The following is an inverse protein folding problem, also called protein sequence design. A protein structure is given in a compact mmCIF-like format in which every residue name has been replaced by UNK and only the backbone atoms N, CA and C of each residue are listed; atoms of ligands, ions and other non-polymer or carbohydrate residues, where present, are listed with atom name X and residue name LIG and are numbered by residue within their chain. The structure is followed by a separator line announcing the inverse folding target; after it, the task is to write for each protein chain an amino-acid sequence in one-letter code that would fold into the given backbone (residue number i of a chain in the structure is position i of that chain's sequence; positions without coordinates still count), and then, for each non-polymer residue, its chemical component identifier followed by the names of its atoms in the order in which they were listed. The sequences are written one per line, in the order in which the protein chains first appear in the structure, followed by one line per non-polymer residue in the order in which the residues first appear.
data_IF_349186714559
#
_entry.id   IF_349186714559
#
_cell.length_a   1.000
_cell.length_b   1.000
_cell.length_c   1.000
_cell.angle_alpha   90.00
_cell.angle_beta   90.00
_cell.angle_gamma   90.00
#
_symmetry.space_group_name_H-M   'P 1'
#
loop_
_entity.id
_entity.type
_entity.pdbx_description
1 polymer ?
#
# COMPACT_ATOMS: atom_id res chain seq x y z
N UNK A 1 6.03 7.33 -20.21
CA UNK A 1 6.15 6.22 -19.46
C UNK A 1 5.64 5.06 -19.52
N UNK A 2 6.57 3.77 -19.66
CA UNK A 2 5.93 2.83 -20.09
C UNK A 2 5.12 1.96 -19.50
N UNK A 3 4.10 1.05 -19.86
CA UNK A 3 2.97 0.54 -19.43
C UNK A 3 3.54 -1.06 -19.54
N UNK A 4 3.20 -2.11 -18.42
CA UNK A 4 3.33 -3.49 -18.66
C UNK A 4 1.89 -3.78 -18.13
N UNK A 5 1.45 -4.33 -19.33
CA UNK A 5 -0.20 -5.47 -19.32
C UNK A 5 0.29 -6.52 -18.91
N UNK A 6 -0.15 -7.14 -17.86
CA UNK A 6 -0.55 -8.77 -17.25
C UNK A 6 -1.71 -9.30 -17.49
N UNK A 7 -1.77 -10.45 -18.28
CA UNK A 7 -2.88 -10.54 -18.85
C UNK A 7 -3.27 -12.12 -18.07
N UNK A 8 -4.22 -12.41 -17.55
CA UNK A 8 -4.34 -13.60 -16.81
C UNK A 8 -4.07 -15.00 -17.87
N UNK A 9 -3.96 -16.14 -18.30
CA UNK A 9 -3.90 -16.91 -19.32
C UNK A 9 -5.48 -17.88 -19.24
N UNK A 10 -6.34 -17.39 -18.17
CA UNK A 10 -7.91 -18.19 -18.25
C UNK A 10 -8.72 -17.48 -17.88
N UNK A 11 -8.59 -16.06 -17.95
CA UNK A 11 -9.86 -15.55 -17.71
C UNK A 11 -9.64 -14.18 -18.36
N UNK A 12 -10.38 -12.89 -18.52
CA UNK A 12 -10.34 -11.68 -18.95
C UNK A 12 -10.01 -10.69 -18.26
N UNK A 13 -9.09 -11.20 -17.46
CA UNK A 13 -8.65 -10.11 -15.88
C UNK A 13 -6.95 -9.64 -16.39
N UNK A 14 -6.96 -8.43 -16.01
CA UNK A 14 -5.56 -8.10 -16.48
C UNK A 14 -5.27 -6.65 -15.83
N UNK A 15 -3.57 -6.61 -15.42
CA UNK A 15 -3.68 -5.64 -14.54
C UNK A 15 -2.39 -4.44 -15.52
N UNK A 16 -2.29 -3.34 -15.03
CA UNK A 16 -1.26 -2.75 -15.76
C UNK A 16 -0.72 -2.18 -14.64
N UNK A 17 0.96 -1.97 -15.01
CA UNK A 17 1.99 -1.40 -14.11
C UNK A 17 2.43 0.05 -15.01
N UNK A 18 3.51 0.78 -14.26
CA UNK A 18 4.23 1.50 -14.39
C UNK A 18 5.45 1.60 -13.77
N UNK A 19 6.62 0.99 -14.25
CA UNK A 19 8.04 0.77 -13.33
C UNK A 19 8.24 2.24 -13.44
N UNK A 20 8.39 2.61 -14.26
CA UNK A 20 9.24 4.42 -14.02
C UNK A 20 8.47 5.19 -13.10
N UNK A 21 7.17 4.94 -12.90
CA UNK A 21 6.31 6.02 -11.64
C UNK A 21 6.16 4.63 -10.65
N UNK A 22 7.35 4.38 -9.75
CA UNK A 22 7.41 4.03 -8.18
C UNK A 22 6.72 2.48 -8.39
N UNK A 23 6.66 2.23 -9.88
CA UNK A 23 6.47 0.33 -9.63
C UNK A 23 4.76 0.69 -9.42
N UNK A 24 3.82 1.11 -9.78
CA UNK A 24 2.39 1.03 -9.59
C UNK A 24 1.83 0.73 -10.69
N UNK A 25 0.53 0.24 -9.84
CA UNK A 25 -0.38 -0.58 -10.17
C UNK A 25 -1.15 0.35 -11.02
N UNK A 26 -1.68 0.69 -11.94
CA UNK A 26 -2.38 1.95 -12.67
C UNK A 26 -3.80 0.84 -13.00
N UNK A 27 -3.50 -0.20 -13.16
CA UNK A 27 -5.36 -0.39 -13.48
C UNK A 27 -5.70 -2.00 -12.86
N UNK A 28 -6.42 -2.89 -12.98
CA UNK A 28 -7.11 -3.65 -12.64
C UNK A 28 -8.56 -3.82 -13.11
N UNK A 29 -8.33 -4.80 -14.53
CA UNK A 29 -9.83 -4.85 -15.00
C UNK A 29 -10.10 -6.55 -15.52
N UNK A 30 -11.52 -6.37 -15.40
CA UNK A 30 -12.02 -7.66 -15.56
C UNK A 30 -13.13 -7.57 -17.04
N UNK A 31 -12.61 -8.46 -18.14
CA UNK A 31 -14.13 -7.83 -19.27
C UNK A 31 -13.61 -6.41 -19.64
N UNK A 32 -12.67 -5.76 -19.56
CA UNK A 32 -12.68 -3.99 -19.83
C UNK A 32 -13.58 -3.50 -18.98
N UNK A 33 -13.84 -3.73 -17.38
CA UNK A 33 -14.44 -2.89 -16.46
C UNK A 33 -13.58 -2.48 -15.61
N UNK A 34 -12.78 -1.12 -15.12
CA UNK A 34 -12.03 -0.79 -14.43
C UNK A 34 -12.63 -0.86 -12.70
N UNK A 35 -11.23 -1.73 -11.97
CA UNK A 35 -11.72 -2.33 -10.45
C UNK A 35 -10.86 -1.06 -9.77
N UNK A 36 -10.21 -0.36 -10.42
CA UNK A 36 -9.05 0.45 -9.52
C UNK A 36 -9.76 1.98 -9.37
N UNK A 37 -9.76 2.50 -8.54
CA UNK A 37 -9.99 4.16 -8.15
C UNK A 37 -9.00 4.44 -8.89
N UNK A 38 -8.91 5.64 -9.80
CA UNK A 38 -7.94 6.47 -10.52
C UNK A 38 -7.68 7.43 -10.10
N UNK A 39 -8.51 7.98 -9.11
CA UNK A 39 -8.23 9.61 -8.28
C UNK A 39 -8.08 10.61 -8.78
N UNK A 40 -6.87 10.95 -8.76
CA UNK A 40 -6.22 12.59 -9.33
C UNK A 40 -5.25 11.88 -10.79
N UNK A 41 -5.23 10.26 -11.04
CA UNK A 41 -4.33 9.86 -12.32
C UNK A 41 -3.41 9.64 -12.39
N UNK A 42 -2.34 9.11 -12.79
CA UNK A 42 -1.03 9.02 -12.81
C UNK A 42 -0.28 10.55 -12.79
N UNK A 43 -0.30 11.07 -13.87
CA UNK A 43 0.14 12.56 -13.69
C UNK A 43 -0.05 13.17 -12.35
N UNK A 44 -0.71 13.08 -11.21
CA UNK A 44 -0.85 13.91 -10.49
C UNK A 44 -0.18 12.81 -9.18
N UNK A 45 -0.11 11.64 -9.26
CA UNK A 45 1.20 10.49 -8.62
C UNK A 45 2.64 11.01 -8.61
N UNK A 46 2.92 10.98 -10.26
CA UNK A 46 3.87 11.14 -10.42
C UNK A 46 4.63 12.69 -9.98
N UNK A 47 3.66 13.70 -10.47
CA UNK A 47 4.27 15.47 -10.12
C UNK A 47 3.77 15.64 -8.54
N UNK A 48 3.12 15.26 -8.12
CA UNK A 48 2.45 15.41 -6.53
C UNK A 48 2.24 14.32 -5.57
N UNK A 49 2.26 13.06 -5.59
CA UNK A 49 2.61 11.96 -4.93
C UNK A 49 0.97 11.71 -4.56
N UNK A 50 0.00 12.18 -5.35
CA UNK A 50 -1.23 11.85 -5.15
C UNK A 50 -1.64 10.58 -5.36
N UNK A 51 -1.46 9.65 -4.65
CA UNK A 51 -1.28 8.16 -4.66
C UNK A 51 -2.97 7.75 -5.16
N UNK A 52 -3.05 6.84 -6.38
CA UNK A 52 -3.84 6.44 -7.03
C UNK A 52 -3.40 4.67 -7.21
N UNK A 53 -4.79 3.67 -7.65
CA UNK A 53 -4.83 2.56 -8.30
C UNK A 53 -3.85 1.72 -7.14
N UNK A 54 -2.43 0.95 -6.96
CA UNK A 54 -1.33 0.32 -6.10
C UNK A 54 -0.31 0.29 -5.87
N UNK A 55 -0.43 1.90 -5.47
CA UNK A 55 1.02 2.25 -4.99
C UNK A 55 1.18 1.93 -3.43
N UNK A 56 2.45 1.19 -3.90
CA UNK A 56 3.41 1.02 -2.62
C UNK A 56 3.74 2.52 -1.69
N UNK A 57 3.29 2.27 -0.65
CA UNK A 57 4.00 3.17 0.75
C UNK A 57 5.12 2.70 1.36
N UNK A 58 6.00 3.58 0.51
CA UNK A 58 7.93 3.05 0.82
C UNK A 58 8.65 4.31 1.56
N UNK A 59 9.39 4.23 2.39
CA UNK A 59 9.55 2.89 3.34
C UNK A 59 8.56 3.28 4.74
N UNK A 60 8.23 3.99 4.88
CA UNK A 60 6.68 4.12 5.59
C UNK A 60 5.52 4.26 5.03
N UNK A 61 4.65 3.53 5.75
CA UNK A 61 2.80 3.78 5.43
C UNK A 61 2.63 4.49 6.56
N UNK A 62 1.44 5.42 6.04
CA UNK A 62 0.64 6.21 6.98
C UNK A 62 1.97 7.47 7.14
N UNK A 63 1.16 8.08 8.03
CA UNK A 63 1.88 8.80 8.86
C UNK A 63 3.06 8.60 10.36
N UNK A 64 3.82 9.59 10.20
CA UNK A 64 5.14 9.84 10.95
C UNK A 64 4.88 10.97 12.25
N UNK A 65 4.55 10.97 13.42
CA UNK A 65 4.22 11.59 14.42
C UNK A 65 5.12 13.23 14.54
N UNK A 66 5.70 12.42 13.96
CA UNK A 66 7.06 13.92 13.99
C UNK A 66 7.72 14.06 12.91
N UNK A 67 9.13 15.42 12.67
CA UNK A 67 9.69 14.93 11.33
C UNK A 67 11.09 14.15 11.84
N UNK A 68 11.49 13.94 13.22
CA UNK A 68 12.26 12.78 13.17
C UNK A 68 11.78 11.32 13.69
N UNK A 69 12.73 10.13 13.32
CA UNK A 69 12.71 8.91 14.29
C UNK A 69 14.19 8.98 14.47
N UNK A 70 14.17 7.63 15.01
CA UNK A 70 15.18 6.78 15.31
C UNK A 70 14.86 5.60 15.41
N UNK A 71 15.38 4.51 14.25
CA UNK A 71 15.30 3.25 14.18
C UNK A 71 16.44 2.19 14.50
N UNK A 72 16.23 1.35 14.43
CA UNK A 72 18.16 0.53 14.86
C UNK A 72 19.37 0.89 14.74
N UNK A 73 19.19 2.22 16.06
CA UNK A 73 20.09 2.71 16.34
C UNK A 73 20.53 3.80 15.48
N UNK A 74 19.93 4.49 14.48
CA UNK A 74 19.91 5.35 13.24
C UNK A 74 18.87 6.36 13.47
N UNK A 75 19.37 7.41 13.86
CA UNK A 75 18.51 9.06 13.39
C UNK A 75 18.51 9.45 11.98
N UNK A 76 17.08 9.69 11.76
CA UNK A 76 16.89 10.31 10.15
C UNK A 76 15.99 11.63 10.86
N UNK A 77 16.36 12.95 10.20
CA UNK A 77 15.59 13.95 9.53
C UNK A 77 14.52 14.37 8.41
N UNK A 78 13.56 14.34 8.12
CA UNK A 78 12.58 14.02 7.28
C UNK A 78 12.30 16.06 7.11
N UNK A 79 12.25 16.16 6.32
CA UNK A 79 11.83 17.93 5.72
C UNK A 79 10.73 17.73 4.57
N UNK A 80 9.70 17.97 4.62
CA UNK A 80 8.28 17.75 3.90
C UNK A 80 9.09 19.06 2.58
N UNK A 81 8.89 18.69 1.41
CA UNK A 81 9.11 19.16 0.06
C UNK A 81 10.71 18.79 -0.41
N UNK A 82 11.46 17.78 0.71
CA UNK A 82 12.85 17.59 0.34
C UNK A 82 13.13 16.19 0.33
N UNK A 83 13.48 15.38 -1.01
CA UNK A 83 14.56 13.93 -1.01
C UNK A 83 13.05 13.12 -0.87
N UNK A 84 11.65 13.65 -1.55
CA UNK A 84 10.58 13.01 -1.86
C UNK A 84 9.90 13.02 -0.75
N UNK A 85 10.13 13.74 0.27
CA UNK A 85 9.31 13.83 1.74
C UNK A 85 7.97 14.35 1.41
N UNK A 86 7.00 13.81 1.83
CA UNK A 86 5.52 14.71 1.44
C UNK A 86 4.55 14.53 2.86
N UNK A 87 3.98 15.10 3.67
CA UNK A 87 3.71 15.82 4.11
C UNK A 87 1.70 15.75 4.00
N UNK A 88 0.97 15.24 5.44
CA UNK A 88 -0.45 15.09 5.08
C UNK A 88 -1.04 16.46 5.67
N UNK A 89 -2.14 17.02 5.76
CA UNK A 89 -3.18 18.28 6.09
C UNK A 89 -2.60 18.53 7.43
N UNK A 90 -1.97 17.62 7.92
CA UNK A 90 -1.70 18.30 9.62
C UNK A 90 0.02 18.19 9.15
N UNK A 91 0.23 18.60 8.49
CA UNK A 91 2.21 18.68 8.31
C UNK A 91 3.44 17.50 9.01
N UNK A 92 2.40 15.92 9.00
CA UNK A 92 3.33 15.34 8.87
C UNK A 92 3.83 14.17 7.88
N UNK A 93 4.69 13.92 8.05
CA UNK A 93 5.52 13.01 6.88
C UNK A 93 4.63 11.60 6.98
N UNK A 94 4.18 11.46 5.32
CA UNK A 94 3.11 10.38 5.02
C UNK A 94 3.65 10.02 3.55
N UNK A 95 3.37 8.21 3.89
CA UNK A 95 3.37 7.17 2.89
C UNK A 95 4.64 7.60 2.46
N UNK A 96 5.89 7.78 2.61
CA UNK A 96 7.10 7.77 2.34
C UNK A 96 7.69 8.22 0.86
N UNK A 97 8.56 8.09 0.11
CA UNK A 97 9.50 8.96 -0.84
C UNK A 97 9.27 8.50 -1.83
N UNK A 98 8.67 6.97 -2.32
CA UNK A 98 8.55 6.21 -3.78
C UNK A 98 7.22 6.70 -4.49
N UNK A 99 6.68 7.23 -4.34
CA UNK A 99 5.22 8.10 -5.00
C UNK A 99 5.91 8.64 -6.08
N UNK A 100 5.67 7.83 -7.24
CA UNK A 100 6.05 8.37 -8.47
C UNK A 100 7.81 8.31 -9.20
N UNK A 101 8.37 7.44 -8.00
CA UNK A 101 9.87 7.60 -8.33
C UNK A 101 10.28 6.73 -9.11
N UNK A 102 11.54 7.35 -10.30
CA UNK A 102 11.28 6.15 -11.53
C UNK A 102 12.88 5.24 -11.23
N UNK A 103 13.29 5.49 -10.51
CA UNK A 103 14.48 4.55 -10.54
C UNK A 103 14.23 2.70 -10.25
N UNK A 104 13.19 2.34 -10.60
CA UNK A 104 13.01 1.08 -10.65
C UNK A 104 13.27 0.04 -12.35
N UNK A 105 14.37 -0.62 -12.16
CA UNK A 105 14.92 -1.79 -12.66
C UNK A 105 13.99 -2.54 -13.08
N UNK A 106 13.53 -3.12 -14.22
CA UNK A 106 12.75 -4.69 -14.58
C UNK A 106 13.96 -5.75 -14.44
N UNK A 107 13.63 -6.53 -14.18
CA UNK A 107 14.55 -7.78 -14.07
C UNK A 107 13.62 -8.90 -14.04
N UNK A 108 12.47 -9.21 -14.70
CA UNK A 108 11.78 -10.22 -15.01
C UNK A 108 10.46 -9.63 -16.06
N UNK A 109 9.96 -10.22 -16.68
CA UNK A 109 9.11 -10.41 -17.45
C UNK A 109 8.48 -11.00 -18.41
N UNK A 110 7.04 -11.35 -18.00
CA UNK A 110 6.14 -12.57 -18.71
C UNK A 110 4.74 -11.87 -19.30
N UNK A 111 3.87 -12.67 -19.90
CA UNK A 111 2.38 -12.37 -20.19
C UNK A 111 2.29 -12.06 -19.23
N UNK A 112 1.77 -12.17 -17.96
CA UNK A 112 0.83 -12.64 -16.59
C UNK A 112 1.95 -12.46 -15.26
N UNK A 113 3.34 -11.41 -15.57
CA UNK A 113 4.04 -11.53 -14.51
C UNK A 113 4.69 -10.65 -14.61
N UNK A 114 5.70 -9.30 -13.59
CA UNK A 114 6.51 -8.34 -13.77
C UNK A 114 7.17 -8.57 -12.72
N UNK A 115 8.52 -8.53 -12.42
CA UNK A 115 9.19 -8.27 -11.33
C UNK A 115 10.21 -7.19 -11.96
N UNK A 116 10.22 -6.31 -10.81
CA UNK A 116 11.40 -4.78 -10.86
C UNK A 116 11.82 -4.51 -9.21
N UNK A 117 13.22 -4.47 -9.32
CA UNK A 117 14.24 -3.30 -8.34
C UNK A 117 14.09 -2.45 -8.17
N UNK A 118 14.55 -1.78 -6.55
CA UNK A 118 14.96 -0.73 -6.63
C UNK A 118 16.29 -0.87 -5.61
N UNK A 119 17.74 -0.49 -6.13
CA UNK A 119 18.65 0.10 -4.75
C UNK A 119 18.42 1.02 -4.85
N UNK A 120 18.01 1.02 -3.09
CA UNK A 120 17.89 2.15 -2.35
C UNK A 120 19.00 2.96 -1.93
N UNK A 121 20.51 2.63 -1.92
CA UNK A 121 21.64 2.65 -2.23
C UNK A 121 22.01 3.82 -3.20
N UNK A 122 21.67 4.09 -4.26
CA UNK A 122 21.76 4.57 -5.45
C UNK A 122 21.33 5.69 -5.71
N UNK A 123 20.99 6.03 -4.87
CA UNK A 123 19.98 7.34 -4.60
C UNK A 123 20.61 7.99 -3.40
N UNK A 124 21.13 8.68 -3.37
CA UNK A 124 21.75 9.30 -1.78
C UNK A 124 20.53 10.59 -1.00
N UNK A 125 19.70 10.66 -1.94
CA UNK A 125 18.26 11.25 -1.72
C UNK A 125 17.27 10.53 -0.62
N UNK A 126 17.39 8.99 -0.96
CA UNK A 126 16.65 7.76 -0.46
C UNK A 126 17.16 7.95 0.51
N UNK A 127 18.43 7.25 0.85
CA UNK A 127 19.22 7.63 2.16
C UNK A 127 19.57 8.52 3.07
N UNK A 128 19.04 9.83 2.54
CA UNK A 128 18.71 10.96 3.27
C UNK A 128 17.58 10.86 4.44
N UNK A 129 15.93 10.09 3.60
CA UNK A 129 15.29 10.01 4.07
C UNK A 129 14.91 8.54 5.13
N UNK A 130 15.72 7.71 4.54
CA UNK A 130 15.72 6.32 4.91
C UNK A 130 17.38 5.52 4.94
N UNK A 131 18.18 5.89 5.79
CA UNK A 131 19.56 5.67 5.90
C UNK A 131 19.66 4.10 6.13
N UNK A 132 19.19 3.21 5.75
CA UNK A 132 19.45 1.80 5.34
C UNK A 132 19.68 1.45 3.83
N UNK A 133 21.15 1.17 3.36
CA UNK A 133 21.50 0.55 2.19
C UNK A 133 20.56 -0.94 2.25
N UNK A 134 19.81 -1.25 1.04
CA UNK A 134 19.23 -1.82 0.74
C UNK A 134 18.41 -2.35 -0.75
N UNK A 135 18.48 -3.31 -1.07
CA UNK A 135 17.43 -3.69 -2.75
C UNK A 135 16.09 -4.53 -2.44
N UNK A 136 14.83 -2.92 -3.10
CA UNK A 136 13.32 -3.19 -2.33
C UNK A 136 13.54 -4.39 -3.97
N UNK A 137 12.75 -5.66 -3.56
CA UNK A 137 11.69 -5.95 -5.05
C UNK A 137 10.57 -6.40 -4.75
N UNK A 138 9.70 -5.79 -6.16
CA UNK A 138 8.32 -6.08 -6.19
C UNK A 138 8.06 -7.19 -7.30
N UNK A 139 7.61 -8.26 -7.09
CA UNK A 139 7.22 -9.43 -7.56
C UNK A 139 5.54 -8.98 -8.14
N UNK A 140 5.09 -9.23 -9.31
CA UNK A 140 3.48 -8.86 -9.64
C UNK A 140 3.01 -10.53 -10.40
N UNK A 141 2.21 -11.16 -10.03
CA UNK A 141 1.44 -12.40 -10.96
C UNK A 141 0.68 -12.23 -10.58
N UNK A 142 0.16 -12.18 -12.23
CA UNK A 142 -1.68 -12.53 -12.06
C UNK A 142 -2.14 -14.30 -12.70
N UNK A 143 -2.66 -14.87 -12.34
CA UNK A 143 -3.44 -15.92 -12.22
C UNK A 143 -4.59 -16.11 -11.73
N UNK A 144 -5.43 -17.42 -12.78
CA UNK A 144 -6.81 -17.67 -11.81
C UNK A 144 -7.92 -16.40 -11.06
N UNK A 145 -7.33 -15.30 -11.77
CA UNK A 145 -8.09 -13.67 -11.49
C UNK A 145 -7.66 -13.53 -10.24
N UNK A 146 -5.88 -13.76 -10.32
CA UNK A 146 -5.39 -13.28 -8.38
C UNK A 146 -4.59 -12.44 -9.10
N UNK A 147 -4.45 -11.00 -9.00
CA UNK A 147 -3.19 -10.29 -9.01
C UNK A 147 -2.19 -10.67 -7.73
N UNK A 148 -1.46 -11.44 -7.45
CA UNK A 148 -0.14 -11.17 -6.43
C UNK A 148 0.73 -10.44 -6.41
N UNK A 149 0.94 -9.91 -5.54
CA UNK A 149 1.65 -8.56 -5.07
C UNK A 149 2.76 -9.08 -4.07
N UNK A 150 4.27 -9.79 -4.03
CA UNK A 150 5.15 -9.47 -3.39
C UNK A 150 6.19 -9.05 -3.04
N UNK A 151 6.68 -8.21 -2.21
CA UNK A 151 8.07 -7.44 -1.93
C UNK A 151 8.62 -8.06 -1.05
N UNK A 152 10.36 -8.07 -1.37
CA UNK A 152 11.54 -8.69 -0.60
C UNK A 152 12.27 -7.30 -0.34
N UNK A 153 12.45 -7.23 0.64
CA UNK A 153 13.40 -6.09 1.15
C UNK A 153 14.58 -6.88 1.48
N UNK A 154 15.77 -6.54 0.92
CA UNK A 154 17.22 -7.20 1.15
C UNK A 154 17.97 -6.00 2.06
N UNK A 155 18.49 -6.49 3.13
CA UNK A 155 19.86 -5.47 3.58
C UNK A 155 20.86 -5.70 2.56
N UNK A 156 21.69 -4.46 2.20
CA UNK A 156 22.42 -4.54 1.56
C UNK A 156 24.10 -4.09 2.53
N UNK A 157 23.76 -3.52 3.15
CA UNK A 157 24.97 -2.74 4.82
C UNK A 157 24.60 -4.02 5.45
N UNK A 158 25.27 -3.65 6.74
CA UNK A 158 25.25 -3.94 8.33
C UNK A 158 24.12 -3.84 8.96
N UNK A 159 23.02 -3.00 8.72
CA UNK A 159 22.29 -2.70 9.33
C UNK A 159 20.71 -3.17 8.91
N UNK A 160 20.23 -3.76 9.85
CA UNK A 160 18.96 -4.12 9.69
C UNK A 160 17.87 -3.14 9.02
N UNK A 161 17.19 -3.37 7.93
CA UNK A 161 15.94 -2.32 7.67
C UNK A 161 14.57 -2.28 8.21
N UNK A 162 14.54 -1.47 8.73
CA UNK A 162 13.23 -1.51 8.98
C UNK A 162 11.65 -1.54 8.40
N UNK A 163 10.90 -2.58 8.55
CA UNK A 163 9.90 -3.43 8.14
C UNK A 163 8.18 -2.03 8.10
N UNK A 164 8.45 -1.03 7.81
CA UNK A 164 7.52 0.11 8.43
C UNK A 164 6.40 0.46 6.98
N UNK A 165 7.11 -0.38 5.58
CA UNK A 165 5.81 -0.15 4.44
C UNK A 165 4.60 -0.93 4.30
N UNK A 166 4.00 -0.33 3.37
CA UNK A 166 2.63 -1.29 2.95
C UNK A 166 2.20 -0.42 1.86
N UNK A 167 0.70 -1.10 1.04
CA UNK A 167 0.16 -1.04 -0.06
C UNK A 167 -0.96 0.02 0.09
N UNK A 168 -1.80 0.64 -0.56
CA UNK A 168 -2.59 1.72 -0.51
C UNK A 168 -3.82 1.21 -1.92
N UNK A 169 -4.62 0.31 -2.07
CA UNK A 169 -5.39 -0.23 -3.39
C UNK A 169 -6.70 0.18 -3.29
N UNK A 170 -7.09 1.39 -4.15
CA UNK A 170 -8.03 1.98 -4.40
C UNK A 170 -8.56 1.03 -5.23
N UNK A 171 -10.05 0.27 -4.48
CA UNK A 171 -10.96 -0.23 -5.38
C UNK A 171 -12.14 0.23 -5.78
N UNK A 172 -12.65 0.02 -6.42
CA UNK A 172 -14.07 0.42 -7.04
C UNK A 172 -14.69 -0.75 -7.58
N UNK A 173 -16.34 -0.59 -7.48
CA UNK A 173 -17.38 -0.94 -8.18
C UNK A 173 -18.20 -0.13 -9.29
N UNK A 174 -17.79 -0.04 -10.18
CA UNK A 174 -18.22 0.54 -11.47
C UNK A 174 -19.99 -0.08 -11.78
N UNK A 175 -20.46 0.30 -11.68
CA UNK A 175 -22.49 0.24 -12.84
C UNK A 175 -23.16 0.43 -11.56
N UNK A 176 -22.96 0.65 -10.17
CA UNK A 176 -23.72 -0.08 -8.73
C UNK A 176 -22.72 1.39 -7.74
N UNK A 177 -23.88 2.33 -7.54
CA UNK A 177 -23.63 3.46 -6.60
C UNK A 177 -22.71 2.61 -5.12
N UNK A 178 -22.03 3.53 -4.85
CA UNK A 178 -20.71 3.14 -3.42
C UNK A 178 -21.96 3.02 -2.30
N UNK A 179 -23.00 3.59 -2.53
CA UNK A 179 -23.76 3.54 -1.13
C UNK A 179 -24.43 2.17 -1.08
N UNK A 180 -24.39 1.36 -2.04
CA UNK A 180 -24.97 0.01 -2.12
C UNK A 180 -24.06 -0.85 -2.35
N UNK A 181 -22.25 -0.78 -1.79
CA UNK A 181 -21.31 -1.48 -1.94
C UNK A 181 -21.38 -2.50 -0.53
N UNK A 182 -21.31 -3.72 -0.33
CA UNK A 182 -20.94 -3.98 0.89
C UNK A 182 -19.39 -4.63 0.85
N UNK A 183 -18.90 -4.01 2.12
CA UNK A 183 -17.97 -4.14 3.25
C UNK A 183 -17.70 -5.37 3.79
N UNK A 184 -16.84 -6.36 3.64
CA UNK A 184 -16.60 -7.29 4.55
C UNK A 184 -15.12 -7.35 4.84
N UNK A 185 -15.04 -7.10 6.47
CA UNK A 185 -13.95 -7.33 7.29
C UNK A 185 -13.64 -8.71 8.19
N UNK A 186 -12.65 -9.05 8.42
CA UNK A 186 -12.36 -10.29 9.48
C UNK A 186 -12.55 -9.72 11.05
N UNK A 187 -12.92 -10.66 12.34
CA UNK A 187 -12.32 -9.96 13.30
C UNK A 187 -10.94 -8.99 13.37
N UNK A 188 -10.78 -7.88 13.98
CA UNK A 188 -9.75 -7.29 13.90
C UNK A 188 -9.65 -6.39 15.15
N UNK A 189 -8.38 -5.92 15.89
CA UNK A 189 -8.37 -5.01 16.91
C UNK A 189 -8.06 -3.67 16.56
N UNK A 190 -9.01 -2.85 16.83
CA UNK A 190 -9.33 -1.25 16.40
C UNK A 190 -8.33 -0.99 16.63
N UNK A 191 -7.23 0.39 16.54
CA UNK A 191 -6.77 1.12 16.88
C UNK A 191 -7.30 2.74 17.80
N UNK A 192 -7.27 3.30 18.53
CA UNK A 192 -7.89 4.62 18.82
C UNK A 192 -6.89 5.61 18.24
N UNK A 193 -7.12 6.21 17.36
CA UNK A 193 -6.33 7.53 16.69
C UNK A 193 -6.60 9.15 17.28
N UNK A 194 -5.69 9.54 17.30
CA UNK A 194 -5.88 10.99 18.05
C UNK A 194 -6.24 12.02 16.39
N UNK A 195 -6.10 13.20 16.59
CA UNK A 195 -6.89 13.99 16.01
C UNK A 195 -5.70 14.68 14.64
N UNK A 196 -4.78 14.04 14.70
CA UNK A 196 -4.08 13.87 13.54
C UNK A 196 -3.93 12.55 12.79
N UNK A 197 -4.62 11.69 13.59
CA UNK A 197 -4.42 10.18 13.07
C UNK A 197 -3.79 8.86 13.25
N UNK A 198 -2.81 9.64 14.62
CA UNK A 198 -1.84 8.60 14.95
C UNK A 198 -2.28 8.12 16.17
N UNK A 199 -2.05 6.20 16.77
CA UNK A 199 -2.13 6.07 16.95
C UNK A 199 -1.95 6.29 18.73
N UNK A 200 -3.23 6.27 19.65
CA UNK A 200 -3.14 6.76 21.21
C UNK A 200 -2.42 5.67 21.79
N UNK A 201 -2.48 4.64 21.27
CA UNK A 201 -2.10 2.70 22.28
C UNK A 201 -2.93 2.68 22.89
N UNK A 202 -4.32 3.24 23.05
CA UNK A 202 -5.68 2.90 23.07
C UNK A 202 -6.06 1.73 22.26
N UNK A 203 -7.13 0.53 22.48
CA UNK A 203 -7.53 -0.06 20.95
C UNK A 203 -8.93 -0.80 21.48
N UNK A 204 -9.45 -1.34 20.73
CA UNK A 204 -10.88 -2.08 20.76
C UNK A 204 -10.84 -3.10 19.86
N UNK A 205 -11.61 -4.66 20.78
CA UNK A 205 -12.01 -5.68 19.68
C UNK A 205 -12.79 -4.54 18.13
N UNK A 206 -12.85 -5.51 17.15
CA UNK A 206 -14.05 -4.61 15.92
C UNK A 206 -14.27 -6.51 15.83
N UNK A 207 -15.74 -7.02 15.85
CA UNK A 207 -16.04 -7.87 15.21
C UNK A 207 -16.14 -7.73 13.77
N UNK A 208 -16.07 -9.15 13.10
CA UNK A 208 -16.22 -9.14 12.08
C UNK A 208 -17.69 -8.33 11.29
N UNK A 209 -17.05 -8.16 10.36
CA UNK A 209 -18.50 -7.28 9.25
C UNK A 209 -18.72 -7.42 8.18
N UNK A 210 -20.41 -7.26 7.89
CA UNK A 210 -20.94 -7.85 6.24
C UNK A 210 -22.02 -7.00 6.65
N UNK A 211 -21.57 -5.55 5.94
CA UNK A 211 -22.25 -4.33 5.88
C UNK A 211 -22.48 -3.62 4.69
N UNK A 212 -23.57 -2.94 4.17
CA UNK A 212 -23.74 -2.01 3.50
C UNK A 212 -22.27 -0.90 4.19
N UNK A 213 -21.54 -0.25 3.28
CA UNK A 213 -21.10 0.91 3.34
C UNK A 213 -21.44 2.37 3.42
N UNK A 214 -22.45 2.12 2.76
CA UNK A 214 -23.79 3.75 2.75
C UNK A 214 -23.13 4.85 2.55
N UNK A 215 -23.46 5.69 3.49
CA UNK A 215 -22.68 6.79 4.07
C UNK A 215 -21.24 6.85 4.76
N UNK A 216 -20.87 5.84 5.28
CA UNK A 216 -19.58 5.62 6.46
C UNK A 216 -18.55 6.22 5.80
N UNK A 217 -17.97 6.60 6.83
CA UNK A 217 -16.40 7.15 6.44
C UNK A 217 -15.55 6.16 6.98
N UNK A 218 -14.55 5.57 6.46
CA UNK A 218 -13.45 5.18 7.03
C UNK A 218 -12.43 5.73 6.86
N UNK A 219 -11.52 5.81 8.04
CA UNK A 219 -9.96 6.20 8.15
C UNK A 219 -9.48 5.57 9.15
N UNK A 220 -10.00 4.39 9.53
CA UNK A 220 -9.94 3.56 11.13
C UNK A 220 -8.21 2.98 10.79
N UNK A 221 -7.74 2.54 11.74
CA UNK A 221 -6.42 1.97 11.67
C UNK A 221 -6.89 0.13 12.68
N UNK A 222 -6.15 -0.12 12.18
CA UNK A 222 -6.22 -1.76 13.09
C UNK A 222 -5.12 -2.68 12.87
N UNK A 223 -4.50 -3.50 14.13
CA UNK A 223 -3.34 -4.33 13.94
C UNK A 223 -3.82 -5.72 14.74
N UNK A 224 -2.73 -6.22 14.57
CA UNK A 224 -2.81 -7.91 14.64
C UNK A 224 -3.65 -8.54 13.90
N UNK A 225 -3.65 -8.18 12.63
CA UNK A 225 -4.28 -8.63 11.31
C UNK A 225 -3.81 -10.22 11.24
N UNK A 226 -4.07 -11.37 11.22
CA UNK A 226 -3.41 -13.17 11.37
C UNK A 226 -2.74 -12.75 9.70
N UNK A 227 -1.86 -13.56 9.34
CA UNK A 227 -1.51 -13.85 7.97
C UNK A 227 -2.68 -14.48 7.22
N UNK A 228 -3.36 -14.38 5.85
CA UNK A 228 -4.52 -15.22 5.17
C UNK A 228 -5.36 -14.57 5.66
N UNK A 229 -6.09 -13.36 6.28
CA UNK A 229 -7.11 -12.39 6.22
C UNK A 229 -7.52 -12.19 5.28
N UNK A 230 -8.57 -11.81 5.04
CA UNK A 230 -9.86 -11.44 4.20
C UNK A 230 -10.38 -10.50 4.04
N UNK A 231 -10.24 -9.08 3.23
CA UNK A 231 -11.01 -7.68 3.05
C UNK A 231 -11.84 -8.13 2.04
N UNK A 232 -13.45 -7.52 1.77
CA UNK A 232 -13.78 -7.63 0.62
C UNK A 232 -14.84 -5.95 -0.08
N UNK A 233 -14.85 -6.33 -1.11
CA UNK A 233 -16.01 -5.32 -1.53
C UNK A 233 -16.90 -5.85 -2.37
N UNK A 234 -18.45 -6.12 -2.27
CA UNK A 234 -19.21 -6.24 -3.18
C UNK A 234 -20.08 -5.73 -3.57
N UNK A 235 -21.11 -5.71 -4.46
CA UNK A 235 -22.00 -4.55 -5.27
C UNK A 235 -21.50 -5.20 -6.65
N UNK A 236 -23.03 -4.94 -7.56
CA UNK A 236 -23.59 -4.85 -8.51
C UNK A 236 -23.01 -6.16 -9.33
N UNK A 237 -22.87 -7.38 -8.43
CA UNK A 237 -22.80 -8.98 -9.46
C UNK A 237 -20.91 -9.06 -9.12
N UNK A 238 -20.25 -8.09 -8.62
CA UNK A 238 -19.49 -7.92 -8.71
C UNK A 238 -18.37 -8.29 -7.08
N UNK A 239 -17.30 -9.03 -7.26
CA UNK A 239 -16.34 -9.06 -5.42
C UNK A 239 -15.36 -8.97 -5.81
N UNK A 240 -14.73 -7.67 -4.86
CA UNK A 240 -13.36 -7.64 -5.09
C UNK A 240 -12.19 -8.34 -3.78
N UNK A 241 -11.66 -9.54 -3.41
CA UNK A 241 -11.58 -9.33 -2.24
C UNK A 241 -9.76 -9.08 -2.40
N UNK A 242 -9.27 -8.76 -1.16
CA UNK A 242 -7.68 -8.49 -0.92
C UNK A 242 -7.44 -9.15 0.64
N UNK A 243 -6.65 -10.46 0.11
CA UNK A 243 -6.04 -10.84 1.06
C UNK A 243 -4.58 -10.94 1.42
N UNK A 244 -4.44 -10.79 2.55
CA UNK A 244 -3.16 -10.26 3.33
C UNK A 244 -2.04 -11.65 3.30
N UNK A 245 -1.72 -12.46 2.60
CA UNK A 245 -1.60 -13.75 2.59
C UNK A 245 -0.25 -13.67 3.85
N UNK A 246 0.87 -13.07 3.64
CA UNK A 246 1.66 -12.95 4.82
C UNK A 246 2.17 -11.47 5.08
N UNK A 247 2.87 -11.07 6.20
CA UNK A 247 3.61 -10.48 7.01
C UNK A 247 3.13 -9.25 6.62
N UNK A 248 1.47 -8.57 6.67
CA UNK A 248 1.06 -7.41 6.57
C UNK A 248 0.15 -7.70 8.03
N UNK A 249 0.74 -7.57 9.69
CA UNK A 249 -0.03 -7.37 10.75
C UNK A 249 -1.17 -6.37 11.01
N UNK A 250 -0.87 -5.39 9.96
CA UNK A 250 -1.62 -4.46 10.32
C UNK A 250 -2.44 -3.38 8.62
N UNK A 251 -3.98 -3.09 9.25
CA UNK A 251 -4.50 -2.18 8.25
C UNK A 251 -5.10 -1.56 8.34
N UNK A 252 -4.77 -0.32 7.33
CA UNK A 252 -5.97 1.22 7.28
C UNK A 252 -7.02 0.27 6.91
N UNK A 253 -8.32 0.63 6.96
CA UNK A 253 -9.41 0.78 6.05
C UNK A 253 -9.59 2.13 5.97
N UNK A 254 -9.63 2.81 4.30
CA UNK A 254 -9.96 3.86 4.16
C UNK A 254 -11.28 4.13 3.14
N UNK A 255 -12.27 4.64 3.49
CA UNK A 255 -13.11 4.89 2.45
C UNK A 255 -13.66 6.69 2.52
N UNK A 256 -13.67 7.51 2.12
CA UNK A 256 -14.07 8.88 1.94
C UNK A 256 -15.13 8.79 1.90
N UNK A 257 -16.12 10.16 3.09
CA UNK A 257 -17.30 10.53 2.45
C UNK A 257 -17.29 11.42 1.34
N UNK A 258 -18.15 11.64 0.37
CA UNK A 258 -18.88 12.40 -0.57
C UNK A 258 -18.90 12.41 -1.83
N UNK A 259 -19.15 12.89 -2.52
CA UNK A 259 -19.83 12.45 -4.25
C UNK A 259 -18.34 12.69 -5.05
N UNK A 260 -18.38 11.56 -6.44
CA UNK A 260 -17.41 12.28 -7.23
C UNK A 260 -16.64 11.11 -7.56
N UNK A 261 -15.91 10.76 -8.58
CA UNK A 261 -15.24 9.27 -8.99
C UNK A 261 -14.00 9.39 -8.08
N UNK A 262 -13.64 10.50 -7.84
CA UNK A 262 -12.18 10.35 -7.04
C UNK A 262 -11.96 9.93 -5.04
N UNK A 263 -13.92 9.83 -4.90
CA UNK A 263 -14.71 9.26 -3.47
C UNK A 263 -15.04 8.26 -4.00
N UNK A 264 -15.57 7.34 -5.10
CA UNK A 264 -15.91 6.29 -5.18
C UNK A 264 -15.12 4.96 -4.96
N UNK A 265 -14.87 5.27 -3.38
CA UNK A 265 -13.83 3.64 -3.56
C UNK A 265 -13.63 3.19 -2.08
N UNK A 266 -13.06 2.09 -2.02
CA UNK A 266 -12.76 1.75 -0.34
C UNK A 266 -11.28 1.28 -0.62
N UNK A 267 -10.60 1.52 0.28
CA UNK A 267 -9.35 0.74 0.26
C UNK A 267 -9.20 -0.24 1.67
N UNK A 268 -8.51 -0.90 1.61
CA UNK A 268 -8.22 -2.41 2.26
C UNK A 268 -6.33 -2.19 2.58
N UNK A 269 -5.88 -1.40 2.95
CA UNK A 269 -4.42 -1.29 2.98
C UNK A 269 -3.45 -2.52 3.62
N UNK A 270 -2.64 -2.98 2.96
CA UNK A 270 -1.80 -3.76 3.65
C UNK A 270 -0.48 -3.06 4.31
N UNK A 271 -0.41 -3.20 5.54
CA UNK A 271 0.82 -2.54 6.41
C UNK A 271 1.17 -3.46 6.56
N UNK A 272 2.99 -3.68 6.87
CA UNK A 272 3.86 -4.45 7.82
C UNK A 272 4.07 -4.04 9.03
N UNK A 273 3.58 -2.85 9.32
CA UNK A 273 3.55 -2.32 10.89
C UNK A 273 2.23 -1.39 10.96
N UNK A 274 1.79 -0.70 12.39
CA UNK A 274 0.64 0.30 12.53
C UNK A 274 1.35 1.42 11.99
N UNK A 275 0.93 2.63 11.57
CA UNK A 275 1.25 4.23 11.77
C UNK A 275 2.20 4.31 12.33
N UNK A 276 2.88 5.13 12.22
CA UNK A 276 3.96 5.52 13.45
C UNK A 276 4.81 4.61 14.02
N UNK A 277 4.92 3.12 13.33
CA UNK A 277 5.83 2.35 13.71
C UNK A 277 7.63 2.87 14.05
N UNK A 278 7.59 3.55 12.99
CA UNK A 278 9.43 4.14 13.11
C UNK A 278 9.99 4.51 14.17
N UNK A 279 8.76 5.31 14.58
CA UNK A 279 8.90 6.45 15.57
C UNK A 279 8.66 5.20 17.19
N UNK A 280 7.92 4.75 17.30
CA UNK A 280 6.99 3.79 18.27
C UNK A 280 7.60 2.77 18.53
N UNK A 281 8.34 2.20 17.36
CA UNK A 281 8.69 0.26 17.64
C UNK A 281 7.48 -0.28 17.14
N UNK A 282 7.20 -2.18 17.20
CA UNK A 282 6.73 -2.37 17.35
C UNK A 282 6.93 -2.92 15.41
N UNK A 283 7.88 -2.69 14.77
CA UNK A 283 8.01 -3.12 13.41
C UNK A 283 9.40 -4.51 13.56
N UNK A 284 9.13 -4.93 12.33
CA UNK A 284 9.98 -6.58 12.02
C UNK A 284 11.31 -5.90 11.28
N UNK A 285 12.27 -6.09 11.08
CA UNK A 285 13.03 -5.97 10.03
C UNK A 285 13.83 -6.77 9.37
N UNK A 286 14.50 -6.51 8.24
CA UNK A 286 15.05 -7.26 7.14
C UNK A 286 16.59 -7.57 8.06
N UNK A 287 17.29 -8.41 8.12
CA UNK A 287 18.26 -8.59 8.56
C UNK A 287 19.62 -8.61 7.68
N UNK A 288 21.01 -8.32 7.83
CA UNK A 288 21.99 -8.58 6.64
C UNK A 288 21.70 -10.54 6.39
N UNK A 289 22.02 -10.63 5.60
CA UNK A 289 21.74 -12.14 4.86
C UNK A 289 20.42 -12.63 5.13
N UNK A 290 19.08 -12.11 5.72
CA UNK A 290 18.08 -13.03 5.80
C UNK A 290 17.08 -11.63 5.08
N UNK A 291 16.97 -12.09 4.29
CA UNK A 291 15.81 -10.80 3.06
C UNK A 291 14.45 -10.79 3.93
N UNK A 292 13.77 -10.31 4.34
CA UNK A 292 12.23 -10.44 4.56
C UNK A 292 11.09 -10.29 3.68
N UNK A 293 10.09 -11.04 3.55
CA UNK A 293 9.37 -11.26 2.17
C UNK A 293 7.66 -10.58 3.13
N UNK A 294 7.44 -9.93 2.66
CA UNK A 294 5.94 -9.69 2.88
C UNK A 294 4.65 -9.80 1.62
N UNK A 295 3.56 -10.40 1.41
CA UNK A 295 2.57 -10.86 0.30
C UNK A 295 1.73 -10.57 0.23
N UNK A 296 0.11 -9.71 -0.38
CA UNK A 296 -0.74 -9.89 -0.82
C UNK A 296 -1.36 -10.23 -2.02
N UNK A 297 -2.66 -10.90 -2.03
CA UNK A 297 -3.27 -10.88 -3.10
C UNK A 297 -4.66 -9.97 -2.98
N UNK A 298 -4.71 -9.66 -4.66
CA UNK A 298 -6.40 -9.25 -4.75
C UNK A 298 -7.12 -9.93 -6.02
N UNK A 299 -8.31 -10.70 -5.77
CA UNK A 299 -9.25 -11.56 -6.53
C UNK A 299 -10.18 -10.58 -7.06
N UNK A 300 -10.55 -11.22 -8.08
CA UNK A 300 -11.86 -10.44 -9.16
C UNK A 300 -12.62 -11.26 -9.57
#
# INVERSE_FOLDING_TARGET
MRVVTLRDPTSSVAAEFVPEAGMVGTSLSDAGVELLGQRRGLDAYVKAGKTMGIPILYPWANRLGANTYTAEGVTATLTPGENGVRADPNGLPIHGVLAGHPGWRVTAESVDGLTAELDFADDPRLLASFPYPHVLTVAVRLADRTLTVRTTVTATGDLAVPLCFGFHPYLRLPGVPRGEWVIHTPPLRQLALDDRGLPTGASKPAPARDEALGDKAFDDAYDQVPDGAVFAVSGGGRRVEVRFERGYPATQIFAPRGEGPEKEIVCFEPMTAPTDALRRGGYRCARPGEPAVAQFSIRV
#
